data_IF_939623742128
#
_entry.id   IF_939623742128
#
_cell.length_a   1.000
_cell.length_b   1.000
_cell.length_c   1.000
_cell.angle_alpha   90.00
_cell.angle_beta   90.00
_cell.angle_gamma   90.00
#
_symmetry.space_group_name_H-M   'P 1'
#
loop_
_entity.id
_entity.type
_entity.pdbx_description
1 polymer ?
#
# COMPACT_ATOMS: atom_id res chain seq x y z
N UNK A 1 -11.46 -2.81 5.25
CA UNK A 1 -11.26 -1.55 3.80
C UNK A 1 -9.64 -2.43 2.91
N UNK A 2 -8.41 -2.92 3.57
CA UNK A 2 -7.73 -3.46 2.86
C UNK A 2 -7.96 -4.98 2.35
N UNK A 3 -8.15 -5.56 3.24
CA UNK A 3 -8.55 -7.05 2.87
C UNK A 3 -9.89 -6.60 1.56
N UNK A 4 -10.65 -6.09 2.00
CA UNK A 4 -11.78 -5.95 0.80
C UNK A 4 -11.30 -5.32 -0.45
N UNK A 5 -10.56 -4.62 -0.57
CA UNK A 5 -9.12 -4.23 -1.93
C UNK A 5 -8.59 -6.03 -2.48
N UNK A 6 -8.22 -6.26 -1.31
CA UNK A 6 -7.73 -7.38 -1.73
C UNK A 6 -7.92 -8.51 -2.32
N UNK A 7 -9.60 -8.80 -1.86
CA UNK A 7 -10.37 -9.41 -2.29
C UNK A 7 -11.16 -9.06 -3.70
N UNK A 8 -11.00 -7.89 -4.04
CA UNK A 8 -11.49 -7.24 -5.32
C UNK A 8 -10.25 -7.67 -6.16
N UNK A 9 -8.89 -7.15 -6.07
CA UNK A 9 -7.85 -8.32 -6.65
C UNK A 9 -8.15 -9.50 -6.94
N UNK A 10 -8.10 -10.28 -6.17
CA UNK A 10 -7.37 -11.25 -6.00
C UNK A 10 -9.23 -11.93 -6.83
N UNK A 11 -10.30 -11.47 -6.66
CA UNK A 11 -11.10 -11.87 -8.31
C UNK A 11 -11.08 -11.17 -9.14
N UNK A 12 -10.19 -10.72 -9.46
CA UNK A 12 -9.91 -10.03 -11.06
C UNK A 12 -11.22 -8.58 -11.36
N UNK A 13 -11.07 -8.00 -10.38
CA UNK A 13 -12.37 -7.51 -10.59
C UNK A 13 -11.67 -5.68 -10.48
N UNK A 14 -10.58 -5.23 -9.88
CA UNK A 14 -9.74 -4.44 -9.82
C UNK A 14 -8.95 -3.78 -11.41
N UNK A 15 -9.52 -2.85 -11.44
CA UNK A 15 -9.29 -2.08 -12.76
C UNK A 15 -7.71 -1.81 -12.94
N UNK A 16 -7.49 -1.79 -13.73
CA UNK A 16 -5.61 -1.38 -14.43
C UNK A 16 -5.76 -0.83 -15.24
N UNK A 17 -5.15 0.55 -15.31
CA UNK A 17 -4.71 1.56 -16.12
C UNK A 17 -4.10 0.61 -17.80
N UNK A 18 -3.07 0.15 -17.42
CA UNK A 18 -2.19 -0.38 -18.51
C UNK A 18 -2.82 -1.53 -19.19
N UNK A 19 -4.12 -2.27 -18.89
CA UNK A 19 -5.10 -3.19 -19.11
C UNK A 19 -6.13 -2.82 -19.95
N UNK A 20 -6.45 -2.10 -21.46
CA UNK A 20 -7.56 -1.99 -21.98
C UNK A 20 -8.37 -2.57 -21.64
N UNK A 21 -9.93 -1.48 -21.03
CA UNK A 21 -10.73 -2.15 -20.57
C UNK A 21 -10.56 -3.35 -19.45
N UNK A 22 -9.66 -3.26 -18.88
CA UNK A 22 -9.51 -4.38 -18.33
C UNK A 22 -9.13 -4.64 -16.78
N UNK A 23 -8.76 -5.73 -16.03
CA UNK A 23 -8.56 -5.76 -14.31
C UNK A 23 -7.62 -6.30 -14.36
N UNK A 24 -6.90 -6.10 -13.03
CA UNK A 24 -5.49 -7.03 -12.19
C UNK A 24 -6.33 -8.42 -12.50
N UNK A 25 -5.19 -9.47 -12.75
CA UNK A 25 -5.34 -10.64 -13.01
C UNK A 25 -6.18 -11.47 -11.31
N UNK A 26 -6.47 -12.58 -11.49
CA UNK A 26 -6.92 -13.39 -10.40
C UNK A 26 -5.69 -13.62 -9.56
N UNK A 27 -5.54 -13.56 -8.37
CA UNK A 27 -4.80 -14.16 -7.65
C UNK A 27 -5.35 -15.70 -7.13
N UNK A 28 -4.00 -16.36 -7.30
CA UNK A 28 -4.34 -17.95 -6.75
C UNK A 28 -4.19 -17.86 -5.23
N UNK A 29 -3.55 -17.17 -4.26
CA UNK A 29 -3.40 -17.40 -2.70
C UNK A 29 -2.88 -16.08 -2.53
N UNK A 30 -4.18 -14.91 -2.59
CA UNK A 30 -3.80 -13.60 -1.79
C UNK A 30 -4.45 -13.82 -0.27
N UNK A 31 -3.57 -13.63 0.78
CA UNK A 31 -3.93 -14.03 1.92
C UNK A 31 -4.64 -12.68 2.38
N UNK A 32 -5.51 -13.49 3.27
CA UNK A 32 -6.38 -12.59 4.40
C UNK A 32 -5.45 -11.53 5.94
N UNK A 33 -4.91 -10.56 5.68
CA UNK A 33 -4.45 -10.01 6.65
C UNK A 33 -4.92 -9.75 8.22
N UNK A 34 -3.98 -9.71 8.72
CA UNK A 34 -4.67 -10.06 10.54
C UNK A 34 -4.00 -8.67 11.14
N UNK A 35 -4.93 -7.89 11.59
CA UNK A 35 -4.47 -6.72 12.53
C UNK A 35 -3.58 -7.06 13.62
N UNK A 36 -1.97 -6.14 13.37
CA UNK A 36 -0.90 -6.34 14.23
C UNK A 36 -0.41 -5.42 15.29
N UNK A 37 -0.87 -5.09 16.77
CA UNK A 37 -0.74 -4.23 17.34
C UNK A 37 0.42 -3.43 17.89
N UNK A 38 1.71 -4.83 17.43
CA UNK A 38 3.31 -3.72 17.18
C UNK A 38 3.12 -3.02 15.80
N UNK A 39 3.02 -3.40 14.75
CA UNK A 39 3.15 -2.68 13.67
C UNK A 39 2.01 -1.22 13.97
N UNK A 40 1.18 -1.32 14.85
CA UNK A 40 0.11 -0.45 15.55
C UNK A 40 1.22 0.62 16.18
N UNK A 41 2.09 0.61 16.96
CA UNK A 41 2.67 0.99 18.03
C UNK A 41 3.64 1.64 16.98
N UNK A 42 4.45 0.76 16.47
CA UNK A 42 5.46 1.65 15.40
C UNK A 42 5.06 2.56 14.51
N UNK A 43 4.20 2.59 13.88
CA UNK A 43 3.57 3.63 13.18
C UNK A 43 2.81 4.52 13.81
N UNK A 44 2.19 4.69 14.59
CA UNK A 44 1.81 6.13 16.09
C UNK A 44 2.83 6.53 16.62
N UNK A 45 4.06 5.48 17.14
CA UNK A 45 5.39 6.30 17.18
C UNK A 45 5.98 7.59 16.42
N UNK A 46 6.31 6.90 14.87
CA UNK A 46 6.49 7.56 13.82
C UNK A 46 5.86 8.57 13.46
N UNK A 47 5.07 7.95 13.32
CA UNK A 47 3.61 9.87 12.78
C UNK A 47 3.71 10.96 13.95
N UNK A 48 3.88 10.52 15.00
CA UNK A 48 4.05 11.76 16.27
C UNK A 48 5.28 12.64 15.51
N UNK A 49 5.65 11.92 15.20
CA UNK A 49 7.30 12.86 14.51
C UNK A 49 6.71 14.03 13.84
N UNK A 50 5.97 13.71 13.13
CA UNK A 50 5.09 14.56 12.20
C UNK A 50 6.28 15.23 10.91
N UNK A 51 6.80 14.46 10.50
CA UNK A 51 7.72 14.69 9.29
C UNK A 51 6.99 13.33 8.11
N UNK A 52 7.40 14.12 6.61
CA UNK A 52 6.61 13.24 6.09
C UNK A 52 7.73 12.59 5.10
N UNK A 53 8.13 11.45 5.39
CA UNK A 53 9.32 11.03 4.64
C UNK A 53 9.00 9.32 5.68
N UNK A 54 9.20 8.75 4.99
CA UNK A 54 9.88 6.74 5.18
C UNK A 54 10.27 7.01 6.69
N UNK A 55 10.16 6.03 7.18
CA UNK A 55 10.88 5.89 8.54
C UNK A 55 12.10 4.96 7.92
N UNK A 56 12.68 4.71 8.83
CA UNK A 56 14.20 4.05 8.84
C UNK A 56 13.83 2.40 8.99
N UNK A 57 14.95 1.64 8.44
CA UNK A 57 14.51 0.33 8.51
C UNK A 57 14.88 -0.51 9.92
N UNK A 58 15.34 0.13 10.56
CA UNK A 58 15.52 0.01 12.03
C UNK A 58 14.54 -0.03 13.55
N UNK A 59 13.78 0.81 12.45
CA UNK A 59 12.58 1.70 13.52
C UNK A 59 11.61 0.67 12.86
N UNK A 60 11.26 0.30 11.93
CA UNK A 60 10.66 -1.12 11.28
C UNK A 60 11.07 -2.17 11.38
N UNK A 61 11.97 -2.67 12.06
CA UNK A 61 12.73 -3.84 12.27
C UNK A 61 11.55 -5.01 13.41
N UNK A 62 10.75 -6.10 12.87
CA UNK A 62 10.53 -7.12 13.31
C UNK A 62 11.28 -8.08 13.87
N UNK A 63 11.89 -8.42 15.03
CA UNK A 63 12.82 -9.31 15.52
C UNK A 63 12.27 -10.81 15.58
N UNK A 64 10.69 -10.94 15.59
CA UNK A 64 9.95 -12.21 15.41
C UNK A 64 10.39 -12.58 14.34
N UNK A 65 9.85 -11.63 13.02
CA UNK A 65 9.92 -12.52 12.05
C UNK A 65 11.17 -12.36 11.03
N UNK A 66 12.17 -11.60 11.72
CA UNK A 66 13.36 -10.90 11.33
C UNK A 66 13.43 -10.34 9.90
N UNK A 67 12.22 -9.53 9.89
CA UNK A 67 12.48 -8.93 8.16
C UNK A 67 11.43 -7.61 8.81
N UNK A 68 11.69 -6.63 8.14
CA UNK A 68 11.17 -5.24 7.98
C UNK A 68 9.80 -4.94 7.37
N UNK A 69 8.88 -4.02 8.55
CA UNK A 69 7.79 -4.18 8.32
C UNK A 69 7.48 -3.11 6.91
N UNK A 70 6.76 -3.23 5.77
CA UNK A 70 6.66 -2.28 4.68
C UNK A 70 5.94 -1.42 5.41
N UNK A 71 5.71 0.06 4.64
CA UNK A 71 5.05 1.32 4.88
C UNK A 71 4.58 2.01 3.76
N UNK A 72 3.70 2.56 4.13
CA UNK A 72 2.82 3.73 3.41
C UNK A 72 2.30 4.81 4.23
N UNK A 73 2.76 6.17 3.91
CA UNK A 73 2.53 7.21 3.60
C UNK A 73 1.43 7.58 3.44
N UNK A 74 0.48 8.87 4.16
CA UNK A 74 -0.19 9.70 3.73
C UNK A 74 -0.42 11.12 4.41
N UNK A 75 -1.14 11.84 4.04
CA UNK A 75 -0.66 13.47 4.04
C UNK A 75 -2.05 14.00 3.64
N UNK A 76 -2.98 14.60 4.71
CA UNK A 76 -3.73 15.33 4.29
C UNK A 76 -3.53 17.09 4.72
N UNK A 77 -4.01 17.95 4.01
CA UNK A 77 -4.12 19.25 4.14
C UNK A 77 -5.36 19.86 5.28
N UNK A 78 -6.16 18.85 5.74
CA UNK A 78 -7.13 19.30 6.01
C UNK A 78 -6.86 18.90 8.15
N UNK A 79 -6.66 20.00 8.64
CA UNK A 79 -6.25 20.25 9.99
C UNK A 79 -7.17 19.72 10.82
N UNK A 80 -6.88 18.33 11.67
CA UNK A 80 -7.59 17.73 12.53
C UNK A 80 -8.72 16.95 11.69
N UNK A 81 -8.67 16.63 10.81
CA UNK A 81 -9.20 15.66 10.23
C UNK A 81 -9.55 14.05 10.93
N UNK A 82 -10.93 13.99 10.34
CA UNK A 82 -11.50 13.01 11.46
C UNK A 82 -10.26 11.49 10.95
N UNK A 83 -10.07 10.79 12.49
CA UNK A 83 -9.01 9.91 11.81
C UNK A 83 -9.94 8.88 10.84
N UNK A 84 -10.72 8.43 11.50
CA UNK A 84 -11.54 7.06 10.41
C UNK A 84 -11.49 7.69 8.34
N UNK A 85 -12.10 8.77 8.84
CA UNK A 85 -11.96 9.71 7.15
C UNK A 85 -10.51 9.39 6.60
N UNK A 86 -9.33 10.14 7.39
CA UNK A 86 -8.31 9.79 7.44
C UNK A 86 -7.89 8.55 6.67
N UNK A 87 -8.14 7.47 7.29
CA UNK A 87 -7.73 6.34 6.76
C UNK A 87 -8.46 5.55 5.59
N UNK A 88 -9.66 6.05 5.70
CA UNK A 88 -10.41 5.79 4.07
C UNK A 88 -9.30 6.57 3.31
N UNK A 89 -9.39 7.80 3.10
CA UNK A 89 -9.01 8.75 2.03
C UNK A 89 -7.54 7.75 1.89
N UNK A 90 -6.33 7.37 3.36
CA UNK A 90 -5.08 6.56 2.57
C UNK A 90 -5.28 5.62 1.95
N UNK A 91 -6.08 4.76 2.69
CA UNK A 91 -6.19 3.26 2.15
C UNK A 91 -6.77 3.57 0.35
N UNK A 92 -7.79 4.42 0.21
CA UNK A 92 -7.86 4.31 -1.10
C UNK A 92 -7.33 5.09 -1.83
N UNK A 93 -6.43 6.28 -1.66
CA UNK A 93 -5.56 6.79 -2.80
C UNK A 93 -4.27 5.73 -2.83
N UNK A 94 -3.65 5.26 -1.77
CA UNK A 94 -2.91 4.19 -1.94
C UNK A 94 -3.67 2.88 -3.17
N UNK A 95 -4.43 2.51 -2.63
CA UNK A 95 -5.27 1.11 -3.78
C UNK A 95 -5.35 2.10 -5.06
N UNK A 96 -5.68 3.07 -5.64
CA UNK A 96 -5.95 3.97 -6.53
C UNK A 96 -5.02 4.14 -7.60
N UNK A 97 -3.44 3.70 -7.22
CA UNK A 97 -2.60 3.61 -8.09
C UNK A 97 -2.72 2.98 -9.35
N UNK A 98 -3.26 1.68 -8.81
CA UNK A 98 -3.80 0.96 -10.00
C UNK A 98 -4.28 1.05 -11.15
N UNK A 99 -5.08 1.74 -10.62
CA UNK A 99 -6.78 2.45 -12.08
C UNK A 99 -5.91 3.81 -12.42
N UNK A 100 -4.64 4.32 -11.65
CA UNK A 100 -4.29 5.46 -12.76
C UNK A 100 -3.09 5.18 -13.05
N UNK A 101 -2.34 4.49 -12.52
CA UNK A 101 -1.04 3.94 -12.97
C UNK A 101 -0.98 2.94 -13.36
N UNK A 102 -1.40 2.16 -13.36
CA UNK A 102 -1.48 0.45 -13.49
C UNK A 102 -0.25 -0.32 -13.53
N UNK A 103 -0.11 -1.75 -13.23
CA UNK A 103 0.80 -2.26 -13.28
C UNK A 103 0.89 -3.52 -14.44
N UNK A 104 -0.67 -3.65 -15.06
CA UNK A 104 -0.41 -4.40 -16.43
C UNK A 104 -0.38 -5.87 -15.94
N UNK A 105 -0.40 -6.70 -17.16
CA UNK A 105 -1.15 -7.80 -17.07
C UNK A 105 -0.24 -9.04 -16.32
N UNK A 106 0.76 -8.84 -16.68
CA UNK A 106 2.36 -9.30 -16.23
C UNK A 106 2.29 -9.22 -14.69
N UNK A 107 1.17 -8.03 -14.46
CA UNK A 107 1.36 -8.27 -12.72
C UNK A 107 2.65 -7.88 -12.03
N UNK A 108 3.85 -7.84 -12.61
CA UNK A 108 5.30 -8.25 -12.28
C UNK A 108 5.85 -6.35 -12.20
N UNK A 109 6.09 -6.25 -10.67
CA UNK A 109 6.67 -4.90 -10.39
C UNK A 109 8.23 -4.80 -10.80
N UNK A 110 8.13 -4.42 -11.97
CA UNK A 110 9.60 -4.36 -12.86
C UNK A 110 10.24 -2.57 -12.17
N UNK A 111 11.63 -2.68 -12.21
CA UNK A 111 12.33 -1.59 -12.44
C UNK A 111 11.88 -0.20 -13.77
N UNK A 112 10.72 -0.74 -14.68
CA UNK A 112 10.74 0.45 -15.09
C UNK A 112 9.71 0.80 -14.95
N UNK A 113 8.70 0.20 -14.06
CA UNK A 113 6.92 0.89 -13.80
C UNK A 113 7.46 0.99 -12.57
N UNK A 114 8.32 1.27 -11.63
CA UNK A 114 8.63 1.52 -10.51
C UNK A 114 9.10 2.78 -10.75
N UNK A 115 9.95 3.03 -11.58
CA UNK A 115 11.08 4.26 -11.39
C UNK A 115 10.68 5.31 -12.30
N UNK A 116 8.93 5.23 -13.00
CA UNK A 116 8.07 6.21 -13.54
C UNK A 116 7.96 7.57 -12.97
N UNK A 117 8.24 7.32 -11.19
CA UNK A 117 7.62 8.39 -10.33
C UNK A 117 9.09 9.53 -10.56
N UNK A 118 10.02 9.16 -10.69
CA UNK A 118 11.49 9.14 -10.92
C UNK A 118 11.20 10.68 -11.89
N UNK A 119 10.65 10.39 -13.22
CA UNK A 119 10.07 11.55 -14.19
C UNK A 119 8.82 11.95 -13.91
N UNK A 120 7.79 11.34 -13.40
CA UNK A 120 6.66 12.04 -12.87
C UNK A 120 5.90 11.35 -11.49
N UNK A 121 6.21 12.56 -10.58
CA UNK A 121 5.63 11.94 -9.31
C UNK A 121 4.20 11.44 -8.81
N UNK A 122 3.33 11.44 -9.82
CA UNK A 122 1.94 11.15 -10.00
C UNK A 122 2.30 9.51 -10.65
N UNK A 123 2.99 9.23 -10.91
CA UNK A 123 3.27 7.91 -11.28
C UNK A 123 3.72 6.48 -10.76
N UNK A 124 3.19 6.95 -9.67
CA UNK A 124 3.86 5.83 -7.89
C UNK A 124 2.84 5.02 -8.22
N UNK A 125 3.48 3.39 -7.46
CA UNK A 125 2.53 2.26 -7.94
C UNK A 125 2.95 1.30 -6.28
N UNK A 126 3.80 2.04 -5.61
CA UNK A 126 4.43 1.39 -4.64
C UNK A 126 4.15 0.94 -3.77
N UNK A 127 2.61 1.93 -3.06
CA UNK A 127 1.55 1.88 -2.15
C UNK A 127 0.59 0.71 -2.20
N UNK A 128 0.18 0.68 -3.57
CA UNK A 128 -0.78 -0.07 -4.02
C UNK A 128 -0.20 -1.55 -4.09
N UNK A 129 1.23 -1.98 -4.43
CA UNK A 129 1.88 -3.07 -4.64
C UNK A 129 2.33 -3.83 -3.33
N UNK A 130 2.14 -2.66 -1.97
CA UNK A 130 2.72 -3.16 -0.83
C UNK A 130 1.06 -3.06 -0.43
N UNK A 131 0.09 -3.07 -0.32
CA UNK A 131 -1.54 -3.30 0.32
C UNK A 131 -1.58 -4.77 -0.55
N UNK A 132 -1.16 -4.76 -2.05
CA UNK A 132 -2.25 -6.09 -2.51
C UNK A 132 -0.96 -6.96 -2.46
N UNK A 133 0.62 -7.10 -1.97
CA UNK A 133 1.44 -8.14 -1.65
C UNK A 133 1.20 -9.36 -0.98
N UNK A 134 1.09 -10.72 -1.73
CA UNK A 134 0.27 -12.01 -1.45
C UNK A 134 0.68 -12.06 -0.38
N UNK A 135 2.07 -12.53 -0.13
CA UNK A 135 2.88 -13.07 1.05
C UNK A 135 2.51 -12.33 2.68
N UNK A 136 2.14 -11.04 2.49
CA UNK A 136 1.66 -9.96 3.63
C UNK A 136 1.01 -11.28 4.66
N UNK A 137 1.24 -11.05 5.81
CA UNK A 137 0.47 -11.67 6.61
C UNK A 137 -0.85 -10.30 7.43
N UNK A 138 0.26 -9.40 7.22
CA UNK A 138 -0.12 -8.04 8.40
C UNK A 138 -0.22 -7.31 7.64
N UNK A 139 -1.19 -6.09 7.67
CA UNK A 139 -1.04 -4.72 7.07
C UNK A 139 0.33 -4.06 7.58
N UNK A 140 0.49 -3.17 6.58
CA UNK A 140 1.81 -2.27 6.68
C UNK A 140 2.06 -1.14 7.44
N UNK A 141 2.74 -0.76 8.17
CA UNK A 141 3.32 0.38 9.40
C UNK A 141 2.18 1.96 8.06
N UNK A 142 1.06 2.09 8.70
CA UNK A 142 0.62 3.48 8.09
C UNK A 142 0.52 4.77 8.77
N UNK A 143 1.65 5.63 8.31
CA UNK A 143 1.58 6.71 8.99
C UNK A 143 0.62 7.70 8.13
#
# INVERSE_FOLDING_TARGET
MHNDFRSLVASGQAKDKLIPNGFAPKAANMRKLEYDCRLEEMAAKYARGCVYEHSSNESRYLEEEKTIAGENLFKTSIPEADEIRALEWATKAWFHELREVGLGKENNLTRALWDRHINDPNMQIGHYTQVNWNTSKYPSVFI
#
